data_IF_110958305679
#
_entry.id   IF_110958305679
#
_cell.length_a   1.000
_cell.length_b   1.000
_cell.length_c   1.000
_cell.angle_alpha   90.00
_cell.angle_beta   90.00
_cell.angle_gamma   90.00
#
_symmetry.space_group_name_H-M   'P 1'
#
loop_
_entity.id
_entity.type
_entity.pdbx_description
1 polymer ?
#
# COMPACT_ATOMS: atom_id res chain seq x y z
N UNK A 1 -19.56 -14.24 20.98
CA UNK A 1 -17.87 -14.56 20.48
C UNK A 1 -17.41 -13.57 19.68
N UNK A 2 -18.32 -12.96 18.70
CA UNK A 2 -18.10 -11.87 17.35
C UNK A 2 -17.84 -10.77 17.78
N UNK A 3 -18.88 -10.18 18.99
CA UNK A 3 -18.52 -8.70 19.34
C UNK A 3 -17.24 -8.55 20.52
N UNK A 4 -16.88 -9.92 21.24
CA UNK A 4 -16.10 -9.80 21.62
C UNK A 4 -14.67 -9.48 20.81
N UNK A 5 -14.31 -10.16 20.30
CA UNK A 5 -12.86 -10.35 19.14
C UNK A 5 -12.98 -9.40 18.24
N UNK A 6 -14.06 -8.22 18.15
CA UNK A 6 -14.28 -7.08 17.45
C UNK A 6 -13.85 -5.72 18.40
N UNK A 7 -14.21 -5.94 19.47
CA UNK A 7 -13.90 -4.93 20.52
C UNK A 7 -12.55 -4.87 21.18
N UNK A 8 -11.60 -6.19 21.06
CA UNK A 8 -10.82 -6.50 21.38
C UNK A 8 -9.51 -5.88 20.36
N UNK A 9 -10.19 -6.28 19.33
CA UNK A 9 -9.30 -5.79 18.38
C UNK A 9 -9.02 -4.03 17.76
N UNK A 10 -10.09 -3.52 18.71
CA UNK A 10 -10.39 -2.11 18.69
C UNK A 10 -9.46 -1.45 20.12
N UNK A 11 -9.38 -1.95 20.46
CA UNK A 11 -9.06 -1.53 21.79
C UNK A 11 -7.59 -1.93 21.46
N UNK A 12 -6.89 -3.10 21.24
CA UNK A 12 -5.66 -3.09 20.50
C UNK A 12 -5.00 -2.36 20.01
N UNK A 13 -5.84 -1.92 18.64
CA UNK A 13 -5.37 -0.58 17.72
C UNK A 13 -5.07 0.71 18.25
N UNK A 14 -6.36 0.94 19.38
CA UNK A 14 -6.43 2.49 19.86
C UNK A 14 -5.02 2.52 21.10
N UNK A 15 -4.59 1.38 21.48
CA UNK A 15 -3.74 1.04 22.85
C UNK A 15 -2.37 1.63 21.42
N UNK A 16 -1.91 0.41 20.63
CA UNK A 16 -1.15 0.55 19.70
C UNK A 16 -0.37 2.03 19.17
N UNK A 17 -1.59 3.14 18.78
CA UNK A 17 -1.51 4.54 18.34
C UNK A 17 -1.05 4.94 19.68
N UNK A 18 -1.81 5.16 21.00
CA UNK A 18 -1.70 5.73 22.12
C UNK A 18 -0.25 5.38 22.47
N UNK A 19 0.34 4.37 22.33
CA UNK A 19 1.88 4.43 22.96
C UNK A 19 2.74 4.69 21.44
N UNK A 20 2.79 4.70 20.31
CA UNK A 20 3.11 5.58 19.23
C UNK A 20 3.23 6.52 18.93
N UNK A 21 1.89 7.28 19.30
CA UNK A 21 2.05 8.98 19.61
C UNK A 21 2.24 9.59 20.88
N UNK A 22 2.59 8.63 22.13
CA UNK A 22 2.48 9.05 23.47
C UNK A 22 1.31 10.21 24.26
N UNK A 23 0.39 9.09 23.33
CA UNK A 23 -1.32 10.27 23.34
C UNK A 23 -1.86 8.95 24.78
N UNK A 24 -3.12 9.09 24.89
CA UNK A 24 -3.76 8.31 25.91
C UNK A 24 -5.27 7.61 25.10
N UNK A 25 -5.12 6.21 25.04
CA UNK A 25 -6.39 5.61 24.50
C UNK A 25 -7.67 6.29 24.64
N UNK A 26 -8.19 7.30 25.34
CA UNK A 26 -9.56 7.64 24.83
C UNK A 26 -9.16 9.11 24.36
N UNK A 27 -7.99 9.74 23.98
CA UNK A 27 -7.55 10.73 23.03
C UNK A 27 -7.77 10.18 21.84
N UNK A 28 -6.98 9.04 21.14
CA UNK A 28 -7.17 8.76 20.29
C UNK A 28 -8.11 8.18 20.18
N UNK A 29 -9.37 7.17 20.82
CA UNK A 29 -10.56 7.13 20.64
C UNK A 29 -11.53 8.08 20.57
N UNK A 30 -11.10 9.09 20.54
CA UNK A 30 -11.66 10.58 20.22
C UNK A 30 -11.94 10.48 18.20
N UNK A 31 -10.84 10.02 17.97
CA UNK A 31 -10.46 10.83 16.72
C UNK A 31 -10.30 9.09 15.53
N UNK A 32 -10.53 7.86 16.25
CA UNK A 32 -9.71 6.66 15.58
C UNK A 32 -11.60 5.96 15.39
N UNK A 33 -12.70 6.42 15.12
CA UNK A 33 -14.32 5.79 15.25
C UNK A 33 -14.45 5.55 13.94
N UNK A 34 -13.58 4.88 12.77
CA UNK A 34 -13.89 4.55 11.67
C UNK A 34 -13.82 6.10 10.18
N UNK A 35 -12.79 7.17 11.27
CA UNK A 35 -12.87 8.54 10.65
C UNK A 35 -11.59 8.36 9.55
N UNK A 36 -11.61 8.73 8.30
CA UNK A 36 -10.98 8.93 7.71
C UNK A 36 -10.31 10.17 7.39
N UNK A 37 -8.71 10.36 7.63
CA UNK A 37 -8.28 11.91 7.67
C UNK A 37 -7.28 12.25 6.46
N UNK A 38 -7.60 13.35 6.10
CA UNK A 38 -6.46 13.91 4.84
C UNK A 38 -5.27 13.84 6.07
N UNK A 39 -4.11 13.56 4.93
CA UNK A 39 -2.81 13.88 5.41
C UNK A 39 -2.69 15.47 6.04
N UNK A 40 -3.28 16.51 5.94
CA UNK A 40 -3.26 17.53 6.58
C UNK A 40 -3.56 17.34 8.11
N UNK A 41 -4.81 16.73 7.83
CA UNK A 41 -5.37 17.00 9.14
C UNK A 41 -5.27 15.56 10.02
N UNK A 42 -4.16 14.54 10.04
CA UNK A 42 -3.46 13.52 10.26
C UNK A 42 -2.60 14.30 11.24
N UNK A 43 -1.71 15.29 10.40
CA UNK A 43 -0.65 16.11 10.85
C UNK A 43 -1.01 17.04 12.18
N UNK A 44 -2.45 17.24 11.93
CA UNK A 44 -2.98 18.39 12.80
C UNK A 44 -3.33 17.69 13.88
N UNK A 45 -4.26 16.42 13.91
CA UNK A 45 -4.65 15.70 14.84
C UNK A 45 -3.03 14.60 15.33
N UNK A 46 -1.94 15.06 14.93
CA UNK A 46 -0.73 13.99 15.49
C UNK A 46 -0.75 12.83 15.18
N UNK A 47 -1.73 12.34 14.72
CA UNK A 47 -1.25 10.76 13.49
C UNK A 47 -0.04 10.50 12.78
N UNK A 48 0.80 11.96 12.16
CA UNK A 48 1.35 12.07 11.46
C UNK A 48 2.69 12.84 11.87
N UNK A 49 3.45 12.73 11.35
CA UNK A 49 4.81 13.65 11.77
C UNK A 49 5.38 14.65 11.04
N UNK A 50 4.77 14.38 9.32
CA UNK A 50 5.45 15.64 8.54
C UNK A 50 4.94 15.59 7.12
N UNK A 51 4.50 16.24 6.08
CA UNK A 51 3.74 16.33 5.12
C UNK A 51 5.07 16.06 4.55
N UNK A 52 4.80 15.14 2.93
CA UNK A 52 5.96 15.31 2.01
C UNK A 52 5.65 13.86 1.45
N UNK A 53 6.55 13.46 0.44
CA UNK A 53 6.53 12.55 -0.53
C UNK A 53 7.99 11.46 0.01
N UNK A 54 8.13 10.29 -1.08
CA UNK A 54 9.00 9.45 -0.85
C UNK A 54 10.33 10.06 -0.21
N UNK A 55 10.76 10.97 -0.95
CA UNK A 55 12.32 11.26 -0.96
C UNK A 55 12.35 12.17 -0.09
N UNK A 56 11.64 12.86 0.73
CA UNK A 56 11.39 13.28 2.16
C UNK A 56 11.43 12.22 3.12
N UNK A 57 10.83 10.97 3.17
CA UNK A 57 10.66 9.94 3.95
C UNK A 57 12.35 9.53 3.82
N UNK A 58 12.79 9.00 2.17
CA UNK A 58 14.24 8.67 2.41
C UNK A 58 15.11 8.92 3.28
N UNK A 59 15.40 10.74 2.61
CA UNK A 59 15.93 11.75 2.89
C UNK A 59 15.91 11.62 5.01
N UNK A 60 15.10 11.45 5.30
CA UNK A 60 14.45 11.62 6.85
C UNK A 60 15.31 9.82 7.39
N UNK A 61 14.93 9.02 6.95
CA UNK A 61 15.94 7.78 7.29
C UNK A 61 17.25 8.01 7.34
N UNK A 62 18.11 8.48 6.28
CA UNK A 62 19.52 8.74 5.82
C UNK A 62 19.80 9.56 7.44
N UNK A 63 19.05 10.44 7.41
CA UNK A 63 18.92 11.62 8.44
C UNK A 63 19.01 10.45 10.25
N UNK A 64 18.27 9.76 10.24
CA UNK A 64 18.12 9.23 11.53
C UNK A 64 19.34 8.37 11.73
N UNK A 65 19.26 7.51 10.40
CA UNK A 65 20.77 6.57 10.60
C UNK A 65 22.20 6.86 10.55
N UNK A 66 22.37 8.42 10.25
CA UNK A 66 23.63 9.57 9.98
C UNK A 66 24.13 8.39 8.99
N UNK A 67 23.84 8.47 7.92
CA UNK A 67 24.37 7.62 6.32
C UNK A 67 24.47 8.91 5.63
N UNK A 68 25.52 9.07 4.90
CA UNK A 68 26.22 9.54 3.73
C UNK A 68 25.58 9.51 2.41
N UNK A 69 25.85 8.12 2.88
CA UNK A 69 25.60 7.47 1.25
C UNK A 69 24.49 6.74 1.45
N UNK A 70 23.39 6.33 0.57
CA UNK A 70 22.47 5.62 0.82
C UNK A 70 21.88 4.85 -0.49
N UNK A 71 21.70 3.63 -1.02
CA UNK A 71 21.37 3.52 -2.23
C UNK A 71 19.76 2.55 -2.02
N UNK A 72 18.72 2.93 -3.31
CA UNK A 72 17.60 2.68 -2.79
C UNK A 72 17.58 1.31 -4.06
N UNK A 73 17.12 -0.19 -3.01
CA UNK A 73 17.25 -1.42 -3.59
C UNK A 73 15.53 -1.69 -4.31
N UNK A 74 14.82 -1.53 -5.32
CA UNK A 74 13.61 -2.15 -5.95
C UNK A 74 13.56 -3.41 -6.01
N UNK A 75 13.16 -4.12 -4.61
CA UNK A 75 13.07 -5.65 -5.14
C UNK A 75 11.83 -6.16 -5.76
N UNK A 76 12.13 -6.66 -7.14
CA UNK A 76 11.62 -7.36 -7.96
C UNK A 76 11.28 -8.74 -7.84
N UNK A 77 10.27 -9.26 -6.91
CA UNK A 77 10.38 -10.81 -7.07
C UNK A 77 10.73 -11.79 -8.25
N UNK A 78 11.70 -11.79 -8.71
CA UNK A 78 11.60 -12.31 -9.52
C UNK A 78 10.92 -14.07 -9.49
N UNK A 79 10.33 -14.73 -10.26
CA UNK A 79 9.23 -15.89 -10.06
C UNK A 79 10.37 -16.83 -9.92
N UNK A 80 9.92 -17.56 -8.85
CA UNK A 80 11.46 -18.80 -8.62
C UNK A 80 11.10 -19.97 -9.73
N UNK A 81 11.92 -20.65 -10.21
CA UNK A 81 12.26 -21.99 -10.66
C UNK A 81 11.03 -22.89 -10.83
N UNK A 82 10.82 -22.87 -9.46
CA UNK A 82 8.80 -23.90 -9.74
C UNK A 82 8.08 -22.66 -10.12
N UNK A 83 7.58 -21.64 -9.97
CA UNK A 83 6.51 -20.84 -10.35
C UNK A 83 7.25 -21.01 -11.95
N UNK A 84 8.06 -20.32 -12.71
CA UNK A 84 7.98 -20.72 -13.64
C UNK A 84 7.62 -21.71 -14.77
N UNK A 85 8.28 -22.80 -13.59
CA UNK A 85 7.52 -24.28 -14.26
C UNK A 85 5.96 -24.53 -14.25
N UNK A 86 5.18 -23.76 -12.83
CA UNK A 86 3.75 -24.21 -12.99
C UNK A 86 2.90 -23.27 -13.89
N UNK A 87 3.77 -21.68 -14.05
CA UNK A 87 3.10 -21.08 -15.26
C UNK A 87 2.73 -21.73 -16.07
N UNK A 88 4.43 -22.56 -16.76
CA UNK A 88 4.27 -23.40 -18.54
C UNK A 88 3.02 -24.62 -18.10
N UNK A 89 2.83 -24.92 -17.10
CA UNK A 89 1.88 -26.27 -17.15
C UNK A 89 0.44 -25.93 -16.62
N UNK A 90 0.31 -24.79 -16.36
CA UNK A 90 -0.79 -24.56 -16.28
C UNK A 90 -1.63 -23.02 -17.13
N UNK A 91 -0.55 -22.95 -18.50
CA UNK A 91 -0.34 -22.21 -19.63
C UNK A 91 -1.20 -23.30 -20.59
N UNK A 92 -1.43 -24.17 -20.52
CA UNK A 92 -1.94 -25.28 -21.70
C UNK A 92 -3.70 -25.09 -21.10
N UNK A 93 -3.85 -24.43 -20.21
CA UNK A 93 -5.53 -24.51 -19.47
C UNK A 93 -6.06 -22.77 -20.38
N UNK A 94 -5.21 -21.85 -20.04
CA UNK A 94 -5.32 -20.39 -20.97
C UNK A 94 -5.78 -20.94 -22.31
N UNK A 95 -4.81 -21.68 -22.88
CA UNK A 95 -5.01 -21.86 -24.01
C UNK A 95 -6.20 -21.96 -24.66
N UNK A 96 -6.99 -23.13 -23.81
CA UNK A 96 -7.94 -23.46 -24.24
C UNK A 96 -9.57 -22.64 -23.99
N UNK A 97 -9.39 -21.78 -23.03
CA UNK A 97 -10.24 -20.81 -23.05
C UNK A 97 -10.28 -19.15 -23.65
N UNK A 98 -9.07 -19.42 -24.15
CA UNK A 98 -8.71 -18.29 -25.27
C UNK A 98 -9.17 -17.91 -26.57
N UNK A 99 -10.43 -19.09 -26.89
CA UNK A 99 -11.02 -19.27 -27.90
C UNK A 99 -12.91 -18.50 -28.44
N UNK A 100 -13.49 -18.24 -26.83
CA UNK A 100 -14.44 -17.63 -26.78
C UNK A 100 -14.88 -16.60 -25.84
N UNK A 101 -13.86 -15.60 -25.74
CA UNK A 101 -14.55 -14.15 -25.11
C UNK A 101 -14.09 -13.09 -26.42
N UNK A 102 -14.97 -12.63 -27.35
CA UNK A 102 -15.15 -11.01 -28.29
C UNK A 102 -15.28 -10.56 -27.06
N UNK A 103 -13.53 -9.86 -27.10
CA UNK A 103 -13.51 -8.98 -26.05
C UNK A 103 -12.17 -8.34 -26.62
N UNK A 104 -11.72 -8.17 -27.82
CA UNK A 104 -10.05 -7.27 -27.72
C UNK A 104 -10.51 -6.02 -28.08
N UNK A 105 -10.51 -5.06 -27.34
CA UNK A 105 -10.04 -3.68 -27.42
C UNK A 105 -8.47 -3.30 -27.67
N UNK A 106 -8.12 -3.74 -28.46
CA UNK A 106 -6.90 -3.10 -28.67
C UNK A 106 -7.24 -2.20 -30.31
N UNK A 107 -7.53 -1.28 -30.02
CA UNK A 107 -7.27 -0.13 -31.15
C UNK A 107 -6.06 0.50 -31.17
N UNK A 108 -5.23 -0.13 -31.72
CA UNK A 108 -4.20 0.71 -31.84
C UNK A 108 -4.50 1.47 -33.36
N UNK A 109 -4.82 1.64 -33.70
CA UNK A 109 -4.95 2.28 -35.19
C UNK A 109 -5.97 3.65 -35.00
N UNK A 110 -6.53 4.30 -33.74
CA UNK A 110 -6.44 5.67 -33.57
C UNK A 110 -5.96 6.37 -32.57
N UNK A 111 -4.85 6.30 -32.30
CA UNK A 111 -3.93 7.96 -32.05
C UNK A 111 -3.06 8.20 -32.86
N UNK A 112 -3.40 8.26 -33.96
CA UNK A 112 -2.39 9.37 -35.18
C UNK A 112 -2.44 10.26 -35.86
N UNK A 113 -4.22 10.95 -35.60
CA UNK A 113 -5.29 11.58 -35.72
C UNK A 113 -5.31 12.80 -35.48
N UNK A 114 -4.85 13.15 -34.01
CA UNK A 114 -5.45 14.25 -33.23
C UNK A 114 -4.54 15.28 -33.04
N UNK A 115 -3.31 15.14 -33.73
CA UNK A 115 -2.30 16.51 -33.71
C UNK A 115 -1.88 16.87 -35.23
N UNK A 116 -3.18 17.08 -35.73
CA UNK A 116 -3.14 17.84 -36.87
C UNK A 116 -4.61 18.89 -36.80
#
# INVERSE_FOLDING_TARGET
MMQLSIENGYKRFITLVADARHSTPEQIDKIAQGHVWTGQDAKANGLVDSLGDFDDAVAKAAELAKVKQWHLEYYVDEPTFFDKVMDNMSGSVRAMFARCVPGHVTCTACLGSLYR
#
